data_IF_512211006011
#
_entry.id   IF_512211006011
#
_cell.length_a   1.000
_cell.length_b   1.000
_cell.length_c   1.000
_cell.angle_alpha   90.00
_cell.angle_beta   90.00
_cell.angle_gamma   90.00
#
_symmetry.space_group_name_H-M   'P 1'
#
loop_
_entity.id
_entity.type
_entity.pdbx_description
1 polymer ?
#
# COMPACT_ATOMS: atom_id res chain seq x y z
N UNK A 1 -1.53 4.91 10.64
CA UNK A 1 -1.43 3.28 10.20
C UNK A 1 -1.72 2.13 11.65
N UNK A 2 -2.15 2.81 13.31
CA UNK A 2 -2.36 2.47 14.06
C UNK A 2 -3.19 1.43 14.22
N UNK A 3 -4.64 1.37 13.65
CA UNK A 3 -5.40 0.14 13.63
C UNK A 3 -4.96 -1.11 12.65
N UNK A 4 -4.05 -0.36 11.38
CA UNK A 4 -3.50 -1.74 10.89
C UNK A 4 -2.13 -2.33 11.92
N UNK A 5 -1.74 -2.09 12.39
CA UNK A 5 -0.74 -2.29 12.99
C UNK A 5 -1.19 -3.20 14.39
N UNK A 6 -2.33 -2.50 15.03
CA UNK A 6 -2.99 -3.56 16.23
C UNK A 6 -3.52 -4.49 15.58
N UNK A 7 -4.35 -4.44 14.40
CA UNK A 7 -4.83 -5.76 14.21
C UNK A 7 -3.84 -6.96 13.44
N UNK A 8 -2.45 -6.47 13.36
CA UNK A 8 -1.17 -7.45 13.05
C UNK A 8 -0.97 -7.84 13.95
N UNK A 9 -0.83 -6.99 15.37
CA UNK A 9 0.08 -7.56 16.81
C UNK A 9 -1.20 -9.00 16.89
N UNK A 10 -2.66 -8.40 16.90
CA UNK A 10 -3.33 -9.26 17.72
C UNK A 10 -3.69 -10.21 16.93
N UNK A 11 -3.47 -10.40 15.82
CA UNK A 11 -3.03 -12.06 15.07
C UNK A 11 -1.93 -12.18 14.66
N UNK A 12 -1.42 -11.78 15.08
CA UNK A 12 0.82 -12.20 15.17
C UNK A 12 1.01 -11.83 13.55
N UNK A 13 0.33 -11.35 12.66
CA UNK A 13 0.89 -10.91 11.74
C UNK A 13 1.97 -10.33 11.00
N UNK A 14 2.96 -10.27 10.26
CA UNK A 14 4.15 -9.36 10.08
C UNK A 14 3.37 -8.77 9.48
N UNK A 15 4.65 -7.17 9.43
CA UNK A 15 4.66 -5.79 9.17
C UNK A 15 4.15 -5.38 7.70
N UNK A 16 5.16 -6.45 7.39
CA UNK A 16 5.36 -6.57 5.74
C UNK A 16 4.42 -7.66 4.92
N UNK A 17 4.24 -7.08 3.94
CA UNK A 17 2.74 -7.90 3.36
C UNK A 17 3.38 -8.15 2.03
N UNK A 18 3.80 -8.55 0.97
CA UNK A 18 4.22 -8.56 -0.08
C UNK A 18 3.44 -8.77 -1.18
N UNK A 19 2.32 -9.91 -0.40
CA UNK A 19 1.21 -9.81 -1.50
C UNK A 19 -0.18 -8.68 -1.41
N UNK A 20 -0.34 -8.38 -0.33
CA UNK A 20 -1.39 -7.19 -0.15
C UNK A 20 -0.62 -6.11 -0.60
N UNK A 21 0.63 -5.53 -0.31
CA UNK A 21 1.28 -4.29 -0.83
C UNK A 21 1.39 -4.46 -2.61
N UNK A 22 1.74 -5.57 -3.00
CA UNK A 22 1.12 -5.38 -4.69
C UNK A 22 0.16 -5.33 -4.61
N UNK A 23 -1.18 -5.69 -4.50
CA UNK A 23 -2.44 -5.32 -4.30
C UNK A 23 -2.89 -4.09 -4.36
N UNK A 24 -2.29 -3.28 -3.44
CA UNK A 24 -2.36 -1.76 -3.63
C UNK A 24 -1.44 -1.09 -4.32
N UNK A 25 -0.63 -1.59 -4.69
CA UNK A 25 -0.01 -1.30 -6.03
C UNK A 25 -0.62 -1.23 -7.87
N UNK A 26 -1.25 -2.22 -7.49
CA UNK A 26 -2.29 -2.38 -8.54
C UNK A 26 -3.61 -1.58 -8.72
N UNK A 27 -4.18 -1.82 -7.34
CA UNK A 27 -5.11 -0.83 -7.48
C UNK A 27 -5.21 0.33 -7.25
N UNK A 28 -4.10 1.19 -7.12
CA UNK A 28 -3.91 2.86 -7.42
C UNK A 28 -3.23 2.77 -8.45
N UNK A 29 -2.79 1.75 -9.48
CA UNK A 29 -2.50 2.13 -10.67
C UNK A 29 -3.87 2.07 -11.53
N UNK A 30 -4.44 0.90 -11.10
CA UNK A 30 -6.03 0.98 -11.93
C UNK A 30 -6.92 2.55 -12.12
N UNK A 31 -6.62 2.97 -10.54
CA UNK A 31 -7.29 4.39 -10.16
C UNK A 31 -6.57 4.99 -11.02
N UNK A 32 -5.11 5.47 -11.02
CA UNK A 32 -4.49 6.36 -11.68
C UNK A 32 -5.05 6.67 -13.20
N UNK A 33 -5.28 5.32 -13.71
CA UNK A 33 -5.73 5.46 -15.60
C UNK A 33 -7.40 6.35 -15.36
N UNK A 34 -8.15 5.66 -14.28
CA UNK A 34 -9.43 6.30 -14.48
C UNK A 34 -9.62 7.93 -13.90
N UNK A 35 -8.47 8.42 -13.42
CA UNK A 35 -8.79 10.29 -12.95
C UNK A 35 -7.64 10.56 -14.04
N UNK A 36 -6.91 10.03 -14.92
CA UNK A 36 -6.06 10.26 -15.72
C UNK A 36 -4.66 10.81 -15.74
N UNK A 37 -4.29 10.20 -14.10
CA UNK A 37 -3.04 10.22 -13.88
C UNK A 37 -2.13 9.33 -14.08
N UNK A 38 -0.73 9.47 -14.30
CA UNK A 38 0.16 8.80 -14.76
C UNK A 38 0.45 7.37 -13.90
N UNK A 39 0.15 6.09 -14.54
CA UNK A 39 0.55 4.85 -13.59
C UNK A 39 1.58 5.17 -12.85
N UNK A 40 2.82 5.25 -13.43
CA UNK A 40 4.21 4.97 -12.87
C UNK A 40 4.59 6.17 -11.78
N UNK A 41 4.38 7.45 -11.68
CA UNK A 41 4.41 8.23 -10.58
C UNK A 41 3.27 7.54 -9.64
N UNK A 42 2.17 7.20 -9.72
CA UNK A 42 0.94 7.18 -8.75
C UNK A 42 1.67 5.91 -7.89
N UNK A 43 2.37 4.74 -8.84
CA UNK A 43 3.08 4.09 -8.22
C UNK A 43 4.16 4.00 -7.12
N UNK A 44 4.91 4.72 -7.91
CA UNK A 44 6.15 5.37 -6.69
C UNK A 44 5.46 6.20 -5.76
N UNK A 45 4.50 7.05 -5.99
CA UNK A 45 4.22 7.81 -4.56
C UNK A 45 3.41 6.79 -3.57
N UNK A 46 2.77 5.71 -4.04
CA UNK A 46 2.55 4.81 -2.94
C UNK A 46 3.06 3.79 -2.60
N UNK A 47 3.95 3.29 -3.41
CA UNK A 47 5.34 2.92 -2.72
C UNK A 47 5.78 3.61 -1.30
N UNK A 48 6.35 4.84 -1.56
CA UNK A 48 6.58 5.34 -0.49
C UNK A 48 5.78 5.77 0.46
N UNK A 49 4.19 5.66 0.20
CA UNK A 49 2.97 5.75 1.67
C UNK A 49 3.45 4.75 2.20
N UNK A 50 3.61 3.22 1.49
CA UNK A 50 3.44 1.81 2.24
C UNK A 50 4.65 1.58 3.19
N UNK A 51 5.71 2.14 2.21
CA UNK A 51 7.17 2.64 3.69
C UNK A 51 6.96 3.13 4.82
N UNK A 52 7.00 4.56 4.89
CA UNK A 52 6.19 5.35 5.57
C UNK A 52 5.24 4.55 6.76
N UNK A 53 4.32 3.75 6.26
CA UNK A 53 2.98 3.00 6.87
C UNK A 53 3.81 1.65 7.72
N UNK A 54 5.04 1.76 7.26
CA UNK A 54 5.58 0.02 8.22
C UNK A 54 6.48 0.78 9.28
N UNK A 55 7.00 2.17 9.03
CA UNK A 55 7.79 3.03 9.86
C UNK A 55 6.61 3.45 11.43
#
# INVERSE_FOLDING_TARGET
MRDVAAYKWINGLPVEDLAREAKVLESAGSAALRFGLDVSATRTLFKAQIEAAKE
#
